data_IF_569307653040
#
_entry.id   IF_569307653040
#
_cell.length_a   1.000
_cell.length_b   1.000
_cell.length_c   1.000
_cell.angle_alpha   90.00
_cell.angle_beta   90.00
_cell.angle_gamma   90.00
#
_symmetry.space_group_name_H-M   'P 1'
#
loop_
_entity.id
_entity.type
_entity.pdbx_description
1 polymer ?
#
# COMPACT_ATOMS: atom_id res chain seq x y z
N UNK A 1 -25.42 13.66 0.95
CA UNK A 1 -24.68 13.58 -0.63
C UNK A 1 -24.35 12.27 -0.98
N UNK A 2 -24.89 11.61 -2.00
CA UNK A 2 -24.51 10.08 -2.85
C UNK A 2 -23.13 10.60 -3.26
N UNK A 3 -22.03 10.14 -2.99
CA UNK A 3 -20.99 9.98 -2.93
C UNK A 3 -20.69 9.15 -4.79
N UNK A 4 -20.81 9.93 -5.83
CA UNK A 4 -20.86 9.26 -7.04
C UNK A 4 -19.96 8.52 -7.58
N UNK A 5 -19.89 7.55 -6.85
CA UNK A 5 -18.72 6.31 -7.81
C UNK A 5 -18.66 5.74 -8.64
N UNK A 6 -19.57 6.27 -9.53
CA UNK A 6 -19.44 5.39 -11.16
C UNK A 6 -18.98 6.84 -11.94
N UNK A 7 -18.68 7.71 -11.74
CA UNK A 7 -18.39 8.87 -12.15
C UNK A 7 -16.68 9.23 -12.07
N UNK A 8 -16.23 8.69 -11.19
CA UNK A 8 -15.05 8.49 -10.93
C UNK A 8 -14.17 7.50 -11.76
N UNK A 9 -14.64 6.03 -11.56
CA UNK A 9 -14.37 4.94 -12.35
C UNK A 9 -14.28 4.85 -13.94
N UNK A 10 -15.56 5.86 -14.17
CA UNK A 10 -15.52 6.34 -15.81
C UNK A 10 -14.57 6.92 -16.06
N UNK A 11 -13.79 8.62 -15.30
CA UNK A 11 -13.28 9.11 -15.61
C UNK A 11 -11.81 8.36 -15.46
N UNK A 12 -11.24 7.75 -14.40
CA UNK A 12 -10.16 6.88 -14.55
C UNK A 12 -10.02 5.46 -15.60
N UNK A 13 -11.26 5.35 -16.09
CA UNK A 13 -11.10 4.33 -16.96
C UNK A 13 -10.97 4.66 -18.49
N UNK A 14 -11.40 6.25 -18.55
CA UNK A 14 -11.03 7.16 -20.28
C UNK A 14 -9.46 7.49 -20.13
N UNK A 15 -8.93 8.14 -18.51
CA UNK A 15 -7.48 8.14 -18.64
C UNK A 15 -6.37 7.01 -19.18
N UNK A 16 -6.75 6.08 -19.16
CA UNK A 16 -6.01 4.98 -18.86
C UNK A 16 -6.33 4.54 -20.70
N UNK A 17 -6.78 4.98 -21.44
CA UNK A 17 -7.05 4.74 -23.01
C UNK A 17 -6.05 5.37 -23.81
N UNK A 18 -5.13 6.11 -22.92
CA UNK A 18 -3.88 7.13 -23.95
C UNK A 18 -3.11 6.28 -23.49
N UNK A 19 -2.01 6.51 -24.70
CA UNK A 19 -0.67 5.91 -23.86
C UNK A 19 0.34 6.72 -22.48
N UNK A 20 0.11 7.59 -22.71
CA UNK A 20 -0.01 8.81 -21.31
C UNK A 20 0.04 7.92 -19.78
N UNK A 21 -1.48 7.43 -20.03
CA UNK A 21 -2.23 7.40 -19.02
C UNK A 21 -1.86 6.04 -18.70
N UNK A 22 -1.14 5.43 -19.22
CA UNK A 22 -0.73 3.83 -19.30
C UNK A 22 0.79 3.78 -18.67
N UNK A 23 0.98 5.07 -19.13
CA UNK A 23 2.83 5.24 -18.71
C UNK A 23 2.78 5.63 -17.31
N UNK A 24 1.59 6.35 -16.82
CA UNK A 24 1.59 7.13 -15.41
C UNK A 24 0.80 5.99 -14.62
N UNK A 25 0.50 4.95 -15.27
CA UNK A 25 0.13 3.90 -14.32
C UNK A 25 1.22 3.22 -13.97
N UNK A 26 2.11 2.82 -14.74
CA UNK A 26 3.40 2.00 -14.85
C UNK A 26 4.24 2.23 -13.82
N UNK A 27 4.44 3.74 -13.61
CA UNK A 27 5.14 4.81 -12.98
C UNK A 27 4.82 4.95 -11.81
N UNK A 28 3.49 5.05 -11.31
CA UNK A 28 3.11 4.59 -10.44
C UNK A 28 3.00 3.49 -9.43
N UNK A 29 3.00 2.16 -10.13
CA UNK A 29 3.78 0.70 -9.64
C UNK A 29 4.84 0.84 -9.65
N UNK A 30 5.92 1.55 -10.70
CA UNK A 30 7.75 1.44 -10.02
C UNK A 30 7.57 1.90 -8.36
N UNK A 31 6.96 3.26 -8.41
CA UNK A 31 7.32 3.75 -7.38
C UNK A 31 6.34 2.87 -5.91
N UNK A 32 5.33 2.54 -6.37
CA UNK A 32 5.02 0.83 -5.23
C UNK A 32 5.98 0.11 -5.38
N UNK A 33 6.49 -0.46 -6.02
CA UNK A 33 7.59 -1.74 -6.05
C UNK A 33 8.63 -0.94 -4.96
N UNK A 34 9.26 0.15 -5.26
CA UNK A 34 10.17 0.81 -5.00
C UNK A 34 10.10 1.43 -3.27
N UNK A 35 8.26 1.47 -2.77
CA UNK A 35 7.82 1.84 -1.58
C UNK A 35 8.34 0.55 -0.86
N UNK A 36 7.38 -0.63 -1.20
CA UNK A 36 7.54 -2.33 -1.39
C UNK A 36 9.05 -2.63 -0.35
N UNK A 37 10.21 -2.23 -1.28
CA UNK A 37 11.10 -2.55 -1.15
C UNK A 37 11.78 -2.27 0.34
N UNK A 38 11.10 -1.15 1.06
CA UNK A 38 11.88 -0.21 2.45
C UNK A 38 10.66 -1.00 3.74
N UNK A 39 11.47 -1.30 4.44
CA UNK A 39 10.95 -1.66 5.76
C UNK A 39 9.93 -0.53 6.05
N UNK A 40 9.04 -0.75 6.71
CA UNK A 40 7.90 0.56 7.18
C UNK A 40 7.15 1.55 6.07
N UNK A 41 7.53 1.27 5.02
CA UNK A 41 6.57 1.68 3.89
C UNK A 41 5.57 0.47 2.78
N UNK A 42 4.33 0.52 3.03
CA UNK A 42 3.83 -0.24 1.95
C UNK A 42 3.62 0.70 0.25
N UNK A 43 3.32 -0.54 -0.67
CA UNK A 43 2.90 0.08 -1.96
C UNK A 43 1.45 0.43 -2.05
N UNK A 44 1.11 -0.08 -0.51
CA UNK A 44 -0.89 0.54 -0.10
C UNK A 44 -0.46 2.20 0.10
N UNK A 45 0.58 2.51 1.17
CA UNK A 45 1.00 4.27 0.85
C UNK A 45 0.72 4.83 -0.17
N UNK A 46 1.71 4.09 -1.17
CA UNK A 46 1.90 5.27 -2.68
C UNK A 46 1.05 5.00 -3.30
N UNK A 47 0.13 3.92 -3.40
CA UNK A 47 -1.41 3.94 -3.99
C UNK A 47 -2.10 4.73 -3.36
N UNK A 48 -2.85 5.10 -2.03
CA UNK A 48 -3.29 6.07 -1.92
C UNK A 48 -2.59 7.48 -2.02
N UNK A 49 -1.22 7.52 -2.07
CA UNK A 49 -1.25 9.51 -2.40
C UNK A 49 -0.94 9.14 -3.42
N UNK A 50 -1.26 8.47 -4.79
CA UNK A 50 -0.98 8.37 -6.01
C UNK A 50 -2.69 8.29 -6.21
N UNK A 51 -3.77 8.02 -5.58
CA UNK A 51 -4.98 8.13 -5.64
C UNK A 51 -5.40 7.03 -6.64
N UNK A 52 -4.73 6.02 -7.00
CA UNK A 52 -5.24 4.44 -7.07
C UNK A 52 -5.95 3.61 -6.24
N UNK A 53 -5.27 3.97 -5.04
CA UNK A 53 -5.84 3.06 -3.86
C UNK A 53 -7.40 2.80 -4.00
N UNK A 54 -8.57 2.95 -4.33
CA UNK A 54 -9.91 2.58 -4.19
C UNK A 54 -10.05 2.17 -5.58
N UNK A 55 -9.38 2.32 -6.49
CA UNK A 55 -9.30 1.81 -8.12
C UNK A 55 -8.49 0.54 -7.69
N UNK A 56 -7.67 0.31 -7.01
CA UNK A 56 -6.77 -0.92 -6.75
C UNK A 56 -7.83 -1.32 -6.22
N UNK A 57 -8.46 -1.25 -4.78
CA UNK A 57 -8.71 -2.06 -3.87
C UNK A 57 -10.52 -2.84 -4.61
N UNK A 58 -10.67 -2.04 -5.46
CA UNK A 58 -12.25 -2.52 -6.30
C UNK A 58 -11.92 -3.32 -7.36
N UNK A 59 -10.77 -3.45 -7.82
CA UNK A 59 -10.28 -4.12 -9.21
C UNK A 59 -9.63 -5.63 -8.45
N UNK A 60 -8.98 -5.48 -7.16
CA UNK A 60 -9.02 -6.73 -6.41
C UNK A 60 -10.58 -7.85 -6.06
N UNK A 61 -10.93 -6.78 -5.44
CA UNK A 61 -12.46 -7.57 -5.25
C UNK A 61 -13.06 -7.77 -5.96
N UNK A 62 -13.37 -6.95 -7.54
CA UNK A 62 -13.77 -8.02 -9.06
C UNK A 62 -13.02 -9.27 -9.16
N UNK A 63 -12.29 -9.52 -7.96
CA UNK A 63 -11.86 -11.09 -8.38
C UNK A 63 -12.75 -11.95 -7.56
N UNK A 64 -14.00 -12.43 -7.86
CA UNK A 64 -14.87 -12.86 -7.20
C UNK A 64 -15.11 -14.46 -7.74
N UNK A 65 -16.71 -14.73 -7.52
CA UNK A 65 -17.14 -16.31 -8.20
C UNK A 65 -17.51 -15.87 -9.38
N UNK A 66 -18.52 -14.98 -9.43
CA UNK A 66 -18.77 -14.31 -11.18
C UNK A 66 -17.71 -14.26 -12.09
N UNK A 67 -16.29 -13.19 -11.68
CA UNK A 67 -15.04 -13.59 -12.53
C UNK A 67 -14.55 -15.26 -12.56
N UNK A 68 -14.50 -15.63 -11.78
CA UNK A 68 -14.16 -17.30 -11.71
C UNK A 68 -15.30 -17.79 -12.69
N UNK A 69 -16.91 -17.67 -12.91
CA UNK A 69 -17.43 -18.37 -13.86
C UNK A 69 -17.24 -17.89 -15.36
N UNK A 70 -16.96 -16.66 -15.74
CA UNK A 70 -16.36 -16.35 -16.53
C UNK A 70 -14.83 -16.95 -17.24
N UNK A 71 -14.61 -17.01 -16.28
CA UNK A 71 -12.75 -17.57 -17.00
C UNK A 71 -13.01 -18.88 -17.29
N UNK A 72 -13.62 -19.62 -16.58
CA UNK A 72 -14.15 -20.86 -16.51
C UNK A 72 -15.16 -21.27 -17.80
N UNK A 73 -16.04 -20.39 -18.03
CA UNK A 73 -16.87 -20.74 -19.07
C UNK A 73 -16.48 -19.71 -20.85
N UNK A 74 -14.92 -19.76 -20.67
CA UNK A 74 -14.37 -19.04 -21.95
C UNK A 74 -14.36 -17.62 -22.14
N UNK A 75 -15.28 -16.63 -21.85
CA UNK A 75 -15.23 -15.88 -21.70
C UNK A 75 -14.23 -14.85 -21.37
N UNK A 76 -12.81 -14.84 -21.94
CA UNK A 76 -11.41 -14.33 -21.49
C UNK A 76 -11.69 -12.63 -21.52
N UNK A 77 -12.29 -12.01 -22.69
CA UNK A 77 -12.76 -10.64 -23.28
C UNK A 77 -13.44 -9.97 -21.58
N UNK A 78 -14.57 -10.67 -21.58
CA UNK A 78 -15.53 -10.28 -20.31
C UNK A 78 -14.66 -10.61 -18.97
N UNK A 79 -14.58 -11.68 -18.81
CA UNK A 79 -13.46 -11.83 -17.10
C UNK A 79 -12.31 -10.15 -17.23
N UNK A 80 -11.36 -10.14 -18.42
CA UNK A 80 -10.44 -9.18 -18.39
C UNK A 80 -10.58 -8.09 -18.20
N UNK A 81 -11.90 -7.60 -18.37
CA UNK A 81 -12.85 -6.09 -18.33
C UNK A 81 -13.07 -6.00 -17.00
N UNK A 82 -14.05 -7.25 -16.53
CA UNK A 82 -14.84 -7.27 -15.16
C UNK A 82 -13.46 -7.00 -14.28
N UNK A 83 -12.48 -7.23 -14.10
CA UNK A 83 -11.51 -7.33 -13.03
C UNK A 83 -10.51 -6.42 -13.37
N UNK A 84 -10.88 -5.14 -14.03
CA UNK A 84 -10.03 -4.24 -14.50
C UNK A 84 -8.59 -4.51 -15.50
N UNK A 85 -8.35 -5.71 -15.74
CA UNK A 85 -6.95 -6.58 -15.59
C UNK A 85 -6.00 -5.48 -16.79
N UNK A 86 -6.45 -4.69 -17.68
CA UNK A 86 -5.33 -3.82 -17.91
C UNK A 86 -4.69 -2.90 -16.92
N UNK A 87 -5.25 -2.71 -16.11
CA UNK A 87 -4.92 -1.61 -14.56
C UNK A 87 -3.97 -2.83 -13.43
N UNK A 88 -4.23 -3.55 -13.45
CA UNK A 88 -3.61 -4.77 -12.69
C UNK A 88 -2.64 -5.20 -13.44
N UNK A 89 -2.80 -5.75 -14.79
CA UNK A 89 -1.45 -5.67 -15.36
C UNK A 89 -0.24 -5.07 -15.71
N UNK A 90 -0.38 -3.10 -16.02
CA UNK A 90 0.12 -2.50 -15.81
C UNK A 90 0.83 -2.58 -14.53
N UNK A 91 -0.02 -2.38 -13.54
CA UNK A 91 0.19 -1.77 -12.37
C UNK A 91 1.43 -2.96 -11.51
N UNK A 92 1.44 -4.45 -11.72
CA UNK A 92 1.98 -5.15 -11.54
C UNK A 92 2.91 -5.05 -12.17
N UNK A 93 3.17 -5.20 -13.31
CA UNK A 93 4.21 -4.68 -14.34
C UNK A 93 5.42 -3.63 -13.62
N UNK A 94 4.75 -2.57 -13.27
CA UNK A 94 5.15 -1.42 -12.53
C UNK A 94 5.78 -1.79 -11.34
N UNK A 95 5.46 -2.49 -10.38
CA UNK A 95 5.53 -3.09 -9.71
C UNK A 95 6.30 -3.94 -9.31
N UNK A 96 6.62 -4.77 -10.41
CA UNK A 96 8.03 -5.72 -10.34
C UNK A 96 8.56 -5.13 -10.70
N UNK A 97 8.71 -4.04 -11.63
CA UNK A 97 9.93 -3.63 -12.21
C UNK A 97 10.63 -2.53 -11.08
N UNK A 98 9.83 -2.11 -10.12
CA UNK A 98 10.19 -1.01 -9.23
C UNK A 98 11.14 -1.77 -8.07
N UNK A 99 10.55 -3.48 -7.76
CA UNK A 99 11.28 -3.74 -6.76
C UNK A 99 12.27 -4.54 -7.15
N UNK A 100 12.48 -4.60 -8.60
CA UNK A 100 14.19 -5.12 -9.33
C UNK A 100 15.06 -3.81 -9.37
N UNK A 101 14.53 -3.12 -9.45
CA UNK A 101 15.40 -1.71 -9.43
C UNK A 101 15.70 -1.65 -7.89
N UNK A 102 14.91 -1.91 -7.20
CA UNK A 102 15.09 -1.28 -5.37
C UNK A 102 16.18 -2.42 -5.23
N UNK A 103 16.03 -3.34 -5.09
CA UNK A 103 16.84 -4.53 -4.47
C UNK A 103 18.16 -4.01 -4.11
N UNK A 104 19.05 -3.64 -5.20
CA UNK A 104 20.25 -2.77 -5.01
C UNK A 104 20.35 -1.42 -4.55
N UNK A 105 19.58 -0.62 -4.68
CA UNK A 105 19.96 0.63 -4.80
C UNK A 105 19.00 0.89 -3.26
N UNK A 106 18.12 0.21 -2.71
CA UNK A 106 17.39 0.61 -1.54
C UNK A 106 18.02 0.02 -0.34
N UNK A 107 18.95 -1.35 -0.54
CA UNK A 107 19.93 -1.84 -0.01
C UNK A 107 21.11 -0.93 0.81
N UNK A 108 21.73 -0.68 -0.53
CA UNK A 108 22.83 0.06 -0.48
C UNK A 108 22.66 1.73 0.13
N UNK A 109 20.93 2.39 0.31
CA UNK A 109 20.76 3.41 0.89
C UNK A 109 20.54 3.43 2.53
N UNK A 110 20.27 2.04 2.41
CA UNK A 110 19.99 1.42 3.93
C UNK A 110 20.88 1.42 5.05
N UNK A 111 22.02 0.74 4.02
CA UNK A 111 23.38 0.74 4.61
C UNK A 111 24.18 2.03 5.18
N UNK A 112 24.29 2.89 4.06
CA UNK A 112 25.09 3.52 3.94
C UNK A 112 24.74 5.23 4.08
N UNK A 113 22.80 5.35 4.01
CA UNK A 113 21.95 6.32 4.30
C UNK A 113 21.47 6.33 5.07
N UNK A 114 21.08 5.56 6.07
CA UNK A 114 19.86 5.16 6.72
C UNK A 114 18.79 6.37 7.37
N UNK A 115 19.76 7.10 8.20
CA UNK A 115 19.09 8.33 8.34
C UNK A 115 18.47 9.34 7.73
N UNK A 116 19.12 9.59 6.80
CA UNK A 116 18.58 10.64 5.64
C UNK A 116 17.35 9.80 5.04
N UNK A 117 17.51 8.45 4.35
CA UNK A 117 16.62 7.52 4.02
C UNK A 117 15.10 8.06 4.51
N UNK A 118 15.53 7.58 6.16
CA UNK A 118 14.08 7.16 6.72
C UNK A 118 13.51 8.91 6.99
N UNK A 119 14.54 9.87 7.02
CA UNK A 119 13.59 11.22 7.10
C UNK A 119 12.99 11.52 5.76
N UNK A 120 13.52 10.79 4.48
CA UNK A 120 12.67 11.32 3.49
C UNK A 120 11.39 10.73 3.39
N UNK A 121 11.35 9.31 4.07
CA UNK A 121 9.89 8.73 3.87
C UNK A 121 8.89 9.28 5.09
N UNK A 122 9.74 9.94 6.17
CA UNK A 122 8.86 10.41 7.14
C UNK A 122 8.00 12.00 6.66
N UNK A 123 9.09 12.41 5.71
CA UNK A 123 8.64 13.75 5.02
C UNK A 123 7.25 13.14 4.08
N UNK A 124 7.54 12.50 2.90
CA UNK A 124 6.21 11.88 2.29
C UNK A 124 5.10 11.39 3.09
N UNK A 125 5.50 10.82 4.23
CA UNK A 125 3.95 10.07 5.26
C UNK A 125 3.24 11.43 6.00
N UNK A 126 4.04 12.60 6.25
CA UNK A 126 3.50 13.94 6.74
C UNK A 126 2.46 14.69 5.42
N UNK A 127 3.14 14.97 4.37
CA UNK A 127 2.65 15.21 2.97
C UNK A 127 1.64 14.84 2.89
N UNK A 128 1.94 13.45 2.87
CA UNK A 128 0.47 12.21 2.77
C UNK A 128 -0.52 12.36 3.55
N UNK A 129 -0.27 12.67 4.48
CA UNK A 129 -1.65 12.78 5.52
C UNK A 129 -1.92 13.78 5.91
N UNK A 130 -1.10 14.69 4.97
CA UNK A 130 -1.75 16.36 5.08
C UNK A 130 -2.79 16.56 4.26
N UNK A 131 -2.22 15.66 2.93
CA UNK A 131 -3.50 15.57 1.66
C UNK A 131 -4.61 15.07 1.65
N UNK A 132 -4.72 13.83 2.84
CA UNK A 132 -6.04 12.86 3.30
C UNK A 132 -6.60 13.26 3.95
N UNK A 133 -6.25 14.47 4.61
CA UNK A 133 -7.19 15.65 5.92
C UNK A 133 -8.20 16.54 4.95
N UNK A 134 -8.55 16.39 3.71
CA UNK A 134 -9.40 16.75 2.57
C UNK A 134 -10.21 15.78 2.96
N UNK A 135 -10.34 14.58 2.76
CA UNK A 135 -11.38 13.13 2.46
C UNK A 135 -12.14 12.88 3.77
N UNK A 136 -11.72 13.89 4.83
CA UNK A 136 -12.40 13.46 6.17
C UNK A 136 -12.78 14.93 7.05
N UNK A 137 -14.22 14.99 7.74
CA UNK A 137 -13.76 16.30 8.57
C UNK A 137 -13.52 15.88 10.34
N UNK A 138 -12.71 16.64 10.47
CA UNK A 138 -12.36 16.66 11.76
C UNK A 138 -13.41 16.99 12.63
N UNK A 139 -14.53 17.78 12.08
CA UNK A 139 -15.64 18.32 13.55
C UNK A 139 -16.32 16.74 13.89
N UNK A 140 -16.73 15.84 13.08
CA UNK A 140 -17.79 14.88 13.80
C UNK A 140 -16.62 14.04 14.47
N UNK A 141 -16.60 13.46 15.41
CA UNK A 141 -15.53 12.85 16.32
C UNK A 141 -15.48 11.92 16.18
N UNK A 142 -16.73 10.86 15.61
CA UNK A 142 -16.31 9.40 14.82
C UNK A 142 -15.04 9.12 14.22
N UNK A 143 -14.62 10.70 12.94
CA UNK A 143 -13.56 10.73 12.15
C UNK A 143 -12.37 10.44 13.27
N UNK A 144 -12.43 11.78 14.39
CA UNK A 144 -11.63 11.42 15.13
C UNK A 144 -10.98 10.11 16.00
N UNK A 145 -11.54 9.55 16.56
CA UNK A 145 -11.84 8.51 16.90
C UNK A 145 -11.18 7.72 16.18
N UNK A 146 -11.35 7.05 14.10
CA UNK A 146 -10.55 6.72 13.68
C UNK A 146 -9.58 6.31 13.12
N UNK A 147 -9.12 8.28 13.42
CA UNK A 147 -7.89 8.38 13.31
C UNK A 147 -6.73 8.13 14.59
N UNK A 148 -7.35 8.35 15.65
CA UNK A 148 -7.00 7.97 16.77
C UNK A 148 -6.87 6.53 16.67
N UNK A 149 -8.00 5.36 16.68
CA UNK A 149 -7.57 4.13 16.42
C UNK A 149 -6.61 3.57 15.60
N UNK A 150 -6.31 4.44 14.18
CA UNK A 150 -5.52 3.78 13.39
C UNK A 150 -3.91 4.41 13.57
N UNK A 151 -3.59 5.47 14.33
CA UNK A 151 -2.49 6.23 14.86
C UNK A 151 -2.22 5.11 15.91
N UNK A 152 -2.75 4.42 17.10
CA UNK A 152 -2.19 3.49 17.87
C UNK A 152 -2.50 2.05 17.58
N UNK A 153 -2.96 1.66 17.12
CA UNK A 153 -2.57 0.40 15.76
C UNK A 153 -1.38 0.86 15.50
N UNK A 154 -1.05 1.30 14.41
CA UNK A 154 0.22 1.19 13.69
C UNK A 154 1.77 1.74 14.29
N UNK A 155 0.74 2.32 15.57
CA UNK A 155 2.25 2.48 16.77
C UNK A 155 2.63 1.39 17.45
N UNK A 156 1.39 0.76 18.22
CA UNK A 156 1.37 -0.03 18.78
C UNK A 156 1.91 -1.41 17.88
N UNK A 157 2.13 -1.42 16.86
CA UNK A 157 2.61 -2.99 16.11
C UNK A 157 4.47 -2.63 16.34
N UNK A 158 4.89 -1.57 16.67
CA UNK A 158 5.91 -1.36 16.67
C UNK A 158 6.64 -1.46 17.67
N UNK A 159 5.95 -1.93 18.79
CA UNK A 159 6.84 -2.14 20.19
C UNK A 159 6.77 -4.00 20.25
N UNK A 160 5.18 -4.69 19.30
CA UNK A 160 5.58 -5.93 19.12
C UNK A 160 6.82 -6.23 19.00
N UNK A 161 7.14 -7.31 20.25
CA UNK A 161 7.80 -8.19 20.09
C UNK A 161 8.23 -9.78 19.00
N UNK A 162 9.02 -10.12 18.03
CA UNK A 162 8.59 -11.19 17.42
C UNK A 162 8.72 -12.20 18.58
N UNK A 163 8.12 -13.54 18.14
CA UNK A 163 7.27 -14.43 19.22
C UNK A 163 7.85 -15.68 17.65
N UNK A 164 8.42 -16.77 18.06
CA UNK A 164 8.76 -18.03 17.46
C UNK A 164 7.02 -18.56 17.56
N UNK A 165 6.43 -18.96 16.13
CA UNK A 165 5.34 -19.50 16.27
C UNK A 165 5.68 -21.23 16.04
N UNK A 166 4.50 -22.28 16.51
CA UNK A 166 4.39 -23.43 16.14
C UNK A 166 4.72 -22.95 14.53
N UNK A 167 5.42 -24.06 13.56
CA UNK A 167 5.72 -24.15 12.25
C UNK A 167 4.69 -25.15 11.83
N UNK A 168 3.31 -24.67 11.56
CA UNK A 168 2.38 -25.88 10.94
C UNK A 168 2.28 -25.21 9.81
N UNK A 169 1.62 -26.08 8.66
CA UNK A 169 1.27 -25.21 7.37
C UNK A 169 -0.38 -24.20 7.27
N UNK A 170 -1.17 -24.81 8.73
CA UNK A 170 -2.18 -24.10 9.22
C UNK A 170 -1.48 -22.65 9.50
N UNK A 171 -0.55 -22.74 10.80
CA UNK A 171 0.25 -21.13 10.61
C UNK A 171 0.72 -20.66 9.61
N UNK A 172 1.31 -21.22 8.46
CA UNK A 172 1.33 -20.60 7.17
C UNK A 172 0.50 -20.15 6.41
N UNK A 173 -0.87 -20.73 6.45
CA UNK A 173 -1.43 -20.47 5.59
C UNK A 173 -2.22 -19.09 6.47
N UNK A 174 -2.89 -18.83 7.65
CA UNK A 174 -2.76 -17.46 8.10
C UNK A 174 -1.91 -16.28 8.42
N UNK A 175 -0.69 -16.97 8.44
CA UNK A 175 0.25 -15.69 7.97
C UNK A 175 0.48 -15.24 6.95
N UNK A 176 0.24 -15.75 5.83
CA UNK A 176 0.05 -15.33 4.85
C UNK A 176 -0.97 -14.68 4.02
N UNK A 177 -2.17 -15.23 4.94
CA UNK A 177 -3.78 -14.52 4.77
C UNK A 177 -3.46 -12.84 5.68
N UNK A 178 -2.89 -12.72 6.60
CA UNK A 178 -2.91 -11.76 7.82
C UNK A 178 -1.86 -10.59 6.93
N UNK A 179 -0.48 -11.37 6.23
CA UNK A 179 0.57 -10.23 5.71
C UNK A 179 -0.01 -9.75 4.34
N UNK A 180 -0.63 -10.45 3.91
CA UNK A 180 -1.03 -9.73 2.59
C UNK A 180 -2.11 -8.78 3.11
N UNK A 181 -3.25 -8.88 3.83
CA UNK A 181 -4.29 -8.28 4.24
C UNK A 181 -3.41 -6.85 4.71
N UNK A 182 -2.69 -7.30 5.81
CA UNK A 182 -1.70 -5.59 6.21
C UNK A 182 -1.13 -5.26 5.37
N UNK A 183 -0.36 -5.73 4.13
CA UNK A 183 0.03 -4.83 3.10
C UNK A 183 -0.77 -4.17 2.29
N UNK A 184 -2.15 -4.54 2.26
CA UNK A 184 -3.01 -3.30 1.59
C UNK A 184 -3.11 -2.21 2.38
N UNK A 185 -3.21 -2.39 3.86
CA UNK A 185 -3.11 -0.66 4.34
C UNK A 185 -1.58 -0.12 4.38
N UNK A 186 -2.43 1.32 4.05
CA UNK A 186 -1.19 1.87 4.53
C UNK A 186 -0.48 2.49 5.48
N UNK A 187 0.65 2.34 5.82
CA UNK A 187 1.96 2.41 6.38
C UNK A 187 1.76 0.74 7.35
N UNK A 188 1.51 -0.31 6.35
CA UNK A 188 1.98 -1.76 7.14
C UNK A 188 2.44 -2.33 6.25
N UNK A 189 3.93 -3.21 6.61
CA UNK A 189 4.64 -3.79 5.89
C UNK A 189 4.16 -5.28 5.89
N UNK A 190 3.70 -6.30 4.88
CA UNK A 190 3.55 -7.72 5.31
C UNK A 190 5.11 -8.38 5.86
N UNK A 191 6.37 -7.84 5.26
CA UNK A 191 7.12 -8.56 5.70
C UNK A 191 7.56 -8.46 6.86
N UNK A 192 6.91 -7.15 7.90
CA UNK A 192 7.17 -7.00 9.17
C UNK A 192 5.83 -7.66 9.56
N UNK A 193 4.96 -7.77 9.37
CA UNK A 193 3.89 -9.30 9.92
C UNK A 193 4.28 -10.20 10.11
N UNK A 194 5.09 -11.19 8.86
CA UNK A 194 5.42 -12.20 8.98
C UNK A 194 6.62 -12.15 9.84
N UNK A 195 7.52 -11.40 10.37
CA UNK A 195 8.74 -11.12 11.53
C UNK A 195 7.92 -11.02 12.70
N UNK A 196 6.91 -10.59 13.21
CA UNK A 196 6.00 -10.31 14.09
C UNK A 196 5.49 -11.99 14.38
N UNK A 197 5.02 -12.10 13.51
CA UNK A 197 4.46 -13.89 13.50
C UNK A 197 5.23 -15.17 13.30
N UNK A 198 6.69 -14.68 13.84
CA UNK A 198 8.00 -15.43 13.70
C UNK A 198 7.66 -16.36 12.68
N UNK A 199 7.51 -16.36 11.71
CA UNK A 199 7.36 -17.46 10.28
C UNK A 199 8.04 -16.71 8.81
N UNK A 200 8.36 -15.92 8.87
CA UNK A 200 9.78 -14.64 7.96
C UNK A 200 10.71 -15.76 7.88
N UNK A 201 11.65 -15.95 8.14
CA UNK A 201 12.76 -17.31 7.94
C UNK A 201 12.21 -18.07 7.51
N UNK A 202 11.17 -18.99 8.06
CA UNK A 202 10.66 -20.11 7.68
C UNK A 202 10.47 -19.70 6.05
N UNK A 203 9.67 -19.12 5.96
CA UNK A 203 8.61 -19.04 4.59
C UNK A 203 9.94 -18.41 3.56
N UNK A 204 11.01 -17.56 3.80
CA UNK A 204 12.14 -17.57 3.49
C UNK A 204 13.10 -18.22 2.78
N UNK A 205 13.10 -19.88 3.75
CA UNK A 205 13.81 -20.85 3.63
C UNK A 205 13.28 -21.61 2.99
N UNK A 206 11.90 -21.81 2.99
CA UNK A 206 11.01 -22.72 2.02
C UNK A 206 10.84 -22.54 0.50
N UNK A 207 11.36 -21.08 -0.10
CA UNK A 207 11.46 -20.16 -1.03
C UNK A 207 13.01 -20.97 -1.62
N UNK A 208 14.10 -20.51 -0.97
CA UNK A 208 15.78 -20.67 -0.72
C UNK A 208 15.74 -22.64 -1.21
N UNK A 209 14.68 -23.37 -0.62
CA UNK A 209 14.63 -24.76 -0.56
C UNK A 209 13.94 -25.39 -1.82
N UNK A 210 12.77 -24.51 -2.56
CA UNK A 210 11.61 -24.64 -3.08
C UNK A 210 10.98 -25.87 -2.17
N UNK A 211 10.69 -25.65 -1.46
CA UNK A 211 9.88 -26.24 -0.27
C UNK A 211 8.35 -26.02 -1.24
N UNK A 212 8.08 -26.52 -2.38
CA UNK A 212 6.69 -25.91 -2.99
C UNK A 212 5.14 -26.74 -1.83
N UNK A 213 4.43 -27.41 -1.34
CA UNK A 213 3.60 -27.76 -0.29
C UNK A 213 3.78 -26.57 0.72
N UNK A 214 4.79 -25.62 1.44
CA UNK A 214 4.58 -24.79 2.25
C UNK A 214 4.81 -23.51 1.23
N UNK A 215 5.23 -23.39 0.15
CA UNK A 215 5.34 -21.71 -0.79
C UNK A 215 3.67 -22.39 -1.35
N UNK A 216 3.22 -23.23 -2.03
CA UNK A 216 1.49 -22.98 -2.16
C UNK A 216 0.82 -23.00 -0.80
N UNK A 217 0.70 -23.27 -0.09
CA UNK A 217 -0.19 -23.06 1.34
C UNK A 217 0.10 -21.79 1.58
N UNK A 218 1.16 -20.81 1.73
CA UNK A 218 1.18 -19.57 1.97
C UNK A 218 0.49 -18.73 0.60
N UNK A 219 0.98 -18.91 -0.64
CA UNK A 219 0.48 -18.72 -1.77
C UNK A 219 -0.91 -18.27 -1.69
N UNK A 220 -1.84 -19.36 -0.83
CA UNK A 220 -3.08 -20.26 -0.95
C UNK A 220 -3.84 -18.92 0.23
N UNK A 221 -2.99 -19.02 1.02
CA UNK A 221 -3.20 -17.83 2.41
C UNK A 221 -3.32 -16.47 1.73
N UNK A 222 -2.33 -15.86 1.32
CA UNK A 222 -2.27 -14.62 0.78
C UNK A 222 -3.50 -14.81 -0.41
N UNK A 223 -4.04 -15.38 -1.14
CA UNK A 223 -5.14 -15.42 -2.00
C UNK A 223 -6.34 -15.13 -1.52
N UNK A 224 -6.42 -15.59 -0.34
CA UNK A 224 -8.00 -16.02 0.11
C UNK A 224 -8.00 -14.53 1.02
N UNK A 225 -6.75 -14.34 1.59
CA UNK A 225 -6.83 -12.94 2.98
C UNK A 225 -6.79 -11.38 1.64
N UNK A 226 -6.01 -11.74 0.59
CA UNK A 226 -6.09 -10.73 -0.21
C UNK A 226 -7.77 -10.57 -0.92
N UNK A 227 -8.54 -11.44 -1.02
CA UNK A 227 -10.02 -11.21 -1.39
C UNK A 227 -10.66 -11.22 -0.39
N UNK A 228 -10.60 -11.63 0.45
CA UNK A 228 -11.82 -11.52 1.69
C UNK A 228 -11.35 -10.19 2.48
N UNK A 229 -10.22 -9.80 2.85
CA UNK A 229 -9.79 -8.61 3.08
C UNK A 229 -10.13 -7.28 1.95
N UNK A 230 -9.96 -6.96 0.72
CA UNK A 230 -10.37 -6.46 0.17
C UNK A 230 -11.99 -6.01 0.06
N UNK A 231 -12.65 -6.97 0.06
CA UNK A 231 -13.69 -7.30 0.28
C UNK A 231 -14.36 -6.15 1.35
N UNK A 232 -14.14 -6.19 2.63
CA UNK A 232 -14.13 -5.51 3.92
C UNK A 232 -13.81 -4.29 3.84
N UNK A 233 -12.31 -3.67 3.00
CA UNK A 233 -11.88 -2.76 3.07
C UNK A 233 -12.97 -1.81 1.58
N UNK A 234 -13.39 -2.62 0.79
CA UNK A 234 -13.86 -1.95 -0.41
C UNK A 234 -15.27 -1.70 0.22
N UNK A 235 -15.79 -2.37 1.30
CA UNK A 235 -17.24 -1.85 1.62
C UNK A 235 -17.21 -0.42 2.91
N UNK A 236 -16.21 -0.85 3.30
CA UNK A 236 -15.46 0.61 4.57
C UNK A 236 -15.29 1.72 3.48
N UNK A 237 -14.63 1.59 2.41
CA UNK A 237 -14.51 2.73 1.72
C UNK A 237 -15.45 3.63 1.06
N UNK A 238 -16.54 2.64 0.85
CA UNK A 238 -17.94 3.06 0.12
C UNK A 238 -18.69 3.29 1.14
N UNK A 239 -19.35 2.81 2.04
CA UNK A 239 -20.11 3.07 2.80
C UNK A 239 -19.82 4.32 3.89
N UNK A 240 -18.60 3.66 4.56
CA UNK A 240 -17.78 4.89 5.66
C UNK A 240 -16.28 5.47 5.03
N UNK A 241 -16.73 6.14 4.04
CA UNK A 241 -15.48 6.73 3.34
C UNK A 241 -14.25 7.83 4.16
N UNK A 242 -15.16 8.78 4.72
CA UNK A 242 -14.89 9.46 5.75
C UNK A 242 -13.82 8.71 7.22
N UNK A 243 -14.77 7.73 7.76
CA UNK A 243 -13.69 7.00 8.80
C UNK A 243 -12.50 5.98 8.39
N UNK A 244 -12.80 5.73 6.69
CA UNK A 244 -11.95 5.03 6.41
C UNK A 244 -10.36 5.85 5.91
N UNK A 245 -10.87 7.01 5.55
CA UNK A 245 -9.56 8.12 5.32
C UNK A 245 -9.11 8.28 6.57
N UNK A 246 -10.07 8.51 7.37
CA UNK A 246 -9.48 9.26 9.16
C UNK A 246 -8.66 8.25 9.57
N UNK A 247 -8.94 6.91 9.28
CA UNK A 247 -8.10 5.55 10.01
C UNK A 247 -7.04 5.32 9.23
N UNK A 248 -6.83 5.17 8.18
CA UNK A 248 -6.00 5.50 6.55
C UNK A 248 -4.92 6.75 7.46
N UNK A 249 -5.33 7.83 7.48
CA UNK A 249 -4.12 8.81 7.81
C UNK A 249 -3.90 8.62 9.11
N UNK A 250 -4.42 8.01 10.33
CA UNK A 250 -4.22 7.86 11.38
C UNK A 250 -2.80 6.87 11.16
N UNK A 251 -3.20 5.76 10.61
CA UNK A 251 -1.98 4.64 10.30
C UNK A 251 -1.04 5.36 9.46
N UNK A 252 -0.66 5.79 8.77
CA UNK A 252 0.22 6.44 8.24
C UNK A 252 1.03 7.51 9.43
N UNK A 253 0.54 8.46 10.00
CA UNK A 253 0.87 8.87 11.31
C UNK A 253 1.49 8.11 12.32
N UNK A 254 1.18 7.13 12.34
CA UNK A 254 1.23 5.98 13.32
C UNK A 254 2.45 5.54 13.13
N UNK A 255 2.69 5.39 11.74
CA UNK A 255 3.94 4.56 11.33
C UNK A 255 4.82 4.79 11.41
N UNK A 256 5.16 6.70 11.47
CA UNK A 256 6.23 7.09 11.59
C UNK A 256 7.21 7.10 12.86
N UNK A 257 6.53 6.39 13.89
CA UNK A 257 7.50 5.88 14.79
C UNK A 257 8.16 4.72 14.89
N UNK A 258 7.54 4.01 13.48
CA UNK A 258 8.76 2.65 13.36
C UNK A 258 9.78 3.13 12.40
N UNK A 259 9.90 4.27 11.56
CA UNK A 259 10.62 4.77 11.34
C UNK A 259 11.68 6.02 11.51
N UNK A 260 11.35 6.24 12.75
CA UNK A 260 12.45 6.98 13.44
C UNK A 260 13.73 6.64 13.78
N UNK A 261 14.64 7.62 12.59
CA UNK A 261 15.83 7.13 12.60
C UNK A 261 16.72 7.45 13.93
N UNK A 262 16.13 8.25 14.57
CA UNK A 262 17.13 9.13 15.87
C UNK A 262 17.05 8.08 17.47
N UNK A 263 17.00 6.84 17.09
CA UNK A 263 17.20 6.21 18.28
C UNK A 263 18.13 6.07 19.32
N UNK A 264 19.74 6.14 18.12
CA UNK A 264 20.73 5.89 18.56
C UNK A 264 21.46 7.44 18.52
N UNK A 265 22.35 7.77 19.63
CA UNK A 265 23.48 8.84 19.72
C UNK A 265 23.79 8.99 18.79
N UNK A 266 24.49 8.03 17.85
CA UNK A 266 25.13 8.69 16.74
C UNK A 266 24.38 9.30 15.53
N UNK A 267 23.31 8.93 15.56
CA UNK A 267 22.58 9.36 13.88
C UNK A 267 22.17 10.89 14.21
N UNK A 268 22.51 11.96 15.03
CA UNK A 268 22.20 12.99 15.32
C UNK A 268 23.81 13.85 14.58
N UNK A 269 24.66 13.30 14.33
CA UNK A 269 25.54 13.68 13.37
C UNK A 269 25.15 13.78 11.60
N UNK A 270 23.99 13.46 11.14
CA UNK A 270 23.39 13.53 10.17
C UNK A 270 22.15 14.29 9.67
N UNK A 271 21.94 15.02 11.23
CA UNK A 271 20.58 15.97 11.08
C UNK A 271 20.42 16.95 9.69
N UNK A 272 21.81 17.63 9.47
CA UNK A 272 21.40 18.28 8.61
C UNK A 272 21.08 17.72 6.46
N UNK A 273 21.71 16.47 6.53
CA UNK A 273 21.18 15.09 5.29
C UNK A 273 19.63 14.92 5.41
N UNK A 274 18.98 14.39 6.54
CA UNK A 274 18.27 14.36 7.03
C UNK A 274 16.89 15.16 6.86
N UNK A 275 16.91 16.17 7.18
CA UNK A 275 16.04 17.47 7.08
C UNK A 275 16.14 17.77 5.82
N UNK A 276 17.31 18.23 5.19
CA UNK A 276 16.86 18.04 3.44
C UNK A 276 16.17 17.13 3.17
N UNK A 277 16.41 15.88 3.19
CA UNK A 277 15.78 14.74 2.55
C UNK A 277 14.47 14.43 3.00
N UNK A 278 14.30 14.96 4.62
CA UNK A 278 12.36 14.93 4.94
C UNK A 278 12.06 16.40 3.97
N UNK A 279 12.38 17.51 3.41
CA UNK A 279 12.20 18.52 2.92
C UNK A 279 11.74 18.30 1.23
N UNK A 280 12.74 17.10 1.16
CA UNK A 280 12.86 16.36 -0.27
C UNK A 280 11.46 15.10 -0.30
N UNK A 281 11.30 14.82 0.83
CA UNK A 281 9.82 13.87 0.78
C UNK A 281 8.70 14.72 0.68
N UNK A 282 8.82 15.62 1.50
CA UNK A 282 7.51 16.17 1.22
C UNK A 282 7.09 17.03 -0.07
N UNK A 283 8.63 17.59 -0.63
CA UNK A 283 8.67 18.05 -2.06
C UNK A 283 8.14 16.53 -3.16
N UNK A 284 8.06 16.10 -3.44
CA UNK A 284 7.69 14.51 -3.93
C UNK A 284 6.53 14.52 -4.18
N UNK A 285 6.08 14.82 -2.55
CA UNK A 285 4.64 14.38 -2.56
C UNK A 285 3.27 15.57 -3.02
N UNK A 286 4.00 16.60 -2.89
CA UNK A 286 3.75 18.04 -3.64
C UNK A 286 3.56 17.96 -5.20
N UNK A 287 4.81 17.74 -5.36
CA UNK A 287 5.14 17.76 -6.98
C UNK A 287 4.00 16.59 -7.70
N UNK A 288 3.88 15.47 -7.38
CA UNK A 288 3.13 14.21 -7.87
C UNK A 288 1.69 14.97 -7.58
N UNK A 289 0.99 15.60 -6.57
CA UNK A 289 -0.35 16.13 -6.20
C UNK A 289 -0.66 16.93 -7.39
N UNK A 290 0.91 17.66 -7.68
CA UNK A 290 0.59 18.52 -8.92
C UNK A 290 0.50 18.22 -10.55
N UNK A 291 1.31 17.45 -10.24
CA UNK A 291 1.66 16.25 -11.51
C UNK A 291 0.37 15.80 -11.70
N UNK A 292 -0.14 14.89 -11.08
CA UNK A 292 -1.38 14.04 -11.25
C UNK A 292 -3.10 14.97 -10.61
N UNK A 293 -2.75 16.17 -10.52
CA UNK A 293 -4.06 16.99 -10.49
C UNK A 293 -4.43 16.99 -11.68
N UNK A 294 -5.75 16.39 -11.81
CA UNK A 294 -6.19 16.51 -13.52
C UNK A 294 -6.98 17.97 -12.99
N UNK A 295 -6.21 18.90 -14.41
CA UNK A 295 -7.54 19.94 -14.18
C UNK A 295 -8.49 19.89 -14.46
N UNK A 296 -9.27 20.47 -13.39
CA UNK A 296 -11.07 20.83 -13.46
C UNK A 296 -11.09 20.80 -15.20
N UNK A 297 -12.00 20.11 -16.03
CA UNK A 297 -12.40 20.59 -17.20
C UNK A 297 -13.24 21.59 -17.29
N UNK A 298 -12.45 22.97 -17.52
CA UNK A 298 -13.38 24.06 -18.35
C UNK A 298 -14.04 23.80 -19.32
N UNK A 299 -15.63 23.25 -19.34
CA UNK A 299 -16.38 23.12 -19.49
C UNK A 299 -17.89 23.12 -18.89
N UNK A 300 -17.98 24.55 -18.50
CA UNK A 300 -19.31 25.19 -18.17
C UNK A 300 -19.19 26.89 -18.18
N UNK A 301 -19.73 26.71 -19.52
CA UNK A 301 -20.33 28.10 -20.16
C UNK A 301 -21.48 27.61 -21.44
#
# INVERSE_FOLDING_TARGET
>A
MHYNSSTQTQKATDSMTTRRGKLMLFLKGVAMGLGDSVPGISGGTIAVITKIYDQLVFSICAVDLHACGLFFTGQFKAFWQYINGAFLLILALGILSGLLISANTVLFLLENYFVPLMAFFIGMMLASSALLRNEFSLTAWQNVLALLLGFLLAMSIGFITPRAAELSLITVFFSGAIAISAMILPGLSGAFILLLLGVYEFILGALLSFDLPTILVFVLGCGVGLIAFSRVLSWLLRDYHQLSYGFITGMLLGSISALWPWQHEENYTMLIPALLCLVLGVAVIVFLQVLFATKPSESAN
#
